data_IF_058034573459
#
_entry.id   IF_058034573459
#
_cell.length_a   1.000
_cell.length_b   1.000
_cell.length_c   1.000
_cell.angle_alpha   90.00
_cell.angle_beta   90.00
_cell.angle_gamma   90.00
#
_symmetry.space_group_name_H-M   'P 1'
#
loop_
_entity.id
_entity.type
_entity.pdbx_description
1 polymer ?
#
# COMPACT_ATOMS: atom_id res chain seq x y z
N UNK A 1 -13.72 -43.99 10.09
CA UNK A 1 -13.21 -43.52 8.93
C UNK A 1 -13.37 -41.84 9.29
N UNK A 2 -12.66 -41.13 10.29
CA UNK A 2 -12.60 -39.73 10.04
C UNK A 2 -12.50 -38.97 8.74
N UNK A 3 -13.24 -38.52 8.25
CA UNK A 3 -12.87 -37.41 7.23
C UNK A 3 -12.29 -36.11 8.05
N UNK A 4 -11.21 -36.04 8.46
CA UNK A 4 -10.78 -34.48 9.07
C UNK A 4 -10.81 -33.80 7.49
N UNK A 5 -11.20 -32.47 7.19
CA UNK A 5 -10.87 -31.64 6.31
C UNK A 5 -9.79 -30.90 6.22
N UNK A 6 -9.21 -30.64 5.18
CA UNK A 6 -7.49 -30.13 5.75
C UNK A 6 -8.15 -28.55 5.80
N UNK A 7 -7.99 -27.74 6.82
CA UNK A 7 -7.97 -26.34 6.87
C UNK A 7 -6.88 -26.18 6.89
N UNK A 8 -5.98 -25.58 6.08
CA UNK A 8 -5.59 -24.76 5.13
C UNK A 8 -5.92 -23.52 5.49
N UNK A 9 -4.78 -22.65 6.21
CA UNK A 9 -4.84 -21.37 6.62
C UNK A 9 -5.32 -20.45 5.59
N UNK A 10 -6.71 -20.45 4.92
CA UNK A 10 -7.20 -19.14 4.03
C UNK A 10 -5.92 -18.09 4.25
N UNK A 11 -5.07 -17.46 3.04
CA UNK A 11 -4.22 -16.54 3.41
C UNK A 11 -5.35 -15.29 3.17
N UNK A 12 -6.09 -15.09 4.05
CA UNK A 12 -7.07 -13.54 4.44
C UNK A 12 -5.66 -12.34 3.94
N UNK A 13 -5.38 -11.80 3.50
CA UNK A 13 -4.61 -10.33 2.85
C UNK A 13 -4.92 -9.75 3.97
N UNK A 14 -4.67 -9.74 5.37
CA UNK A 14 -4.45 -9.17 6.47
C UNK A 14 -4.10 -7.70 5.93
N UNK A 15 -5.05 -6.95 6.23
CA UNK A 15 -4.16 -5.39 6.50
C UNK A 15 -3.33 -5.93 7.78
N UNK A 16 -1.99 -4.72 7.91
CA UNK A 16 -1.50 -4.56 8.76
C UNK A 16 -2.09 -4.35 9.76
N UNK A 17 -2.03 -4.98 11.16
CA UNK A 17 -2.75 -4.95 12.50
C UNK A 17 -1.61 -3.62 13.18
N UNK A 18 -0.55 -3.39 12.81
CA UNK A 18 -0.12 -2.25 13.10
C UNK A 18 -0.53 -0.55 12.76
N UNK A 19 -0.92 -0.16 13.47
CA UNK A 19 -0.93 1.83 12.81
C UNK A 19 0.70 2.18 12.19
N UNK A 20 0.54 2.64 11.17
CA UNK A 20 1.72 2.98 10.32
C UNK A 20 2.28 4.13 10.90
N UNK A 21 3.66 4.56 11.01
CA UNK A 21 4.43 5.36 11.78
C UNK A 21 3.25 6.89 11.87
N UNK A 22 3.11 7.50 12.95
CA UNK A 22 2.31 8.66 13.08
C UNK A 22 3.14 10.19 12.40
N UNK A 23 4.61 10.05 12.27
CA UNK A 23 5.35 11.03 11.19
C UNK A 23 4.58 10.90 10.09
N UNK A 24 4.93 12.16 9.26
CA UNK A 24 4.36 12.15 7.56
C UNK A 24 6.26 11.94 7.16
N UNK A 25 6.66 10.87 6.47
CA UNK A 25 8.23 10.94 6.12
C UNK A 25 8.67 12.61 5.25
N UNK A 26 9.77 12.90 4.87
CA UNK A 26 10.13 14.24 3.79
C UNK A 26 9.83 13.62 2.78
N UNK A 27 8.66 14.36 1.54
CA UNK A 27 8.34 13.89 0.85
C UNK A 27 10.10 14.07 -0.21
N UNK A 28 10.66 12.86 -0.58
CA UNK A 28 11.48 12.77 -1.48
C UNK A 28 11.27 13.90 -2.68
N UNK A 29 12.27 13.99 -2.83
CA UNK A 29 12.21 15.18 -4.49
C UNK A 29 12.09 13.83 -5.13
N UNK A 30 10.88 13.67 -5.91
CA UNK A 30 11.11 12.60 -7.11
C UNK A 30 11.91 12.08 -7.49
N UNK A 31 11.89 10.92 -7.18
CA UNK A 31 13.41 10.12 -7.44
C UNK A 31 13.22 9.96 -9.02
N UNK A 32 14.20 10.53 -10.04
CA UNK A 32 13.68 10.45 -11.42
C UNK A 32 13.26 9.04 -12.38
N UNK A 33 13.29 7.93 -11.71
CA UNK A 33 12.68 6.92 -12.27
C UNK A 33 11.09 7.07 -11.68
N UNK A 34 10.25 7.26 -13.07
CA UNK A 34 8.84 6.81 -13.16
C UNK A 34 8.30 6.47 -11.96
N UNK A 35 7.23 7.04 -11.83
CA UNK A 35 6.01 6.52 -10.81
C UNK A 35 5.64 4.95 -11.80
N UNK A 36 6.66 4.00 -11.81
CA UNK A 36 6.92 2.84 -12.42
C UNK A 36 5.86 1.66 -11.11
N UNK A 37 5.12 1.14 -11.93
CA UNK A 37 4.50 0.02 -11.39
C UNK A 37 5.62 -1.10 -10.62
N UNK A 38 6.75 -1.30 -11.36
CA UNK A 38 7.33 -1.92 -11.04
C UNK A 38 8.15 -1.68 -9.66
N UNK A 39 8.49 -0.10 -9.71
CA UNK A 39 8.89 0.54 -8.15
C UNK A 39 8.36 0.44 -7.10
N UNK A 40 6.93 0.21 -6.92
CA UNK A 40 5.80 0.32 -6.26
C UNK A 40 5.44 -1.01 -5.74
N UNK A 41 5.75 -2.09 -6.92
CA UNK A 41 5.28 -3.24 -6.53
C UNK A 41 6.87 -4.02 -5.57
N UNK A 42 7.75 -3.45 -5.32
CA UNK A 42 8.93 -3.12 -4.26
C UNK A 42 8.58 -2.78 -2.76
N UNK A 43 7.44 -2.16 -3.03
CA UNK A 43 6.99 -1.71 -1.47
C UNK A 43 5.72 -2.42 -1.05
N UNK A 44 5.41 -3.49 -1.82
CA UNK A 44 4.65 -4.84 -1.81
C UNK A 44 4.38 -4.83 -0.24
N UNK A 45 3.19 -5.41 0.74
CA UNK A 45 3.21 -5.88 1.96
C UNK A 45 4.07 -4.93 2.66
N UNK A 46 4.28 -3.68 2.22
CA UNK A 46 5.37 -2.84 3.21
C UNK A 46 4.09 -1.37 3.39
N UNK A 47 4.44 -0.51 4.20
CA UNK A 47 3.60 0.97 4.90
C UNK A 47 4.63 2.03 4.05
N UNK A 48 3.42 2.00 3.12
CA UNK A 48 4.09 3.05 1.86
C UNK A 48 3.25 4.64 2.22
N UNK A 49 4.28 5.75 2.41
CA UNK A 49 3.73 6.48 2.57
C UNK A 49 3.40 7.18 0.91
N UNK A 50 2.45 7.86 1.08
CA UNK A 50 2.09 8.00 -0.63
C UNK A 50 1.90 9.61 -0.75
N UNK A 51 2.17 10.53 -1.90
CA UNK A 51 1.87 11.72 -1.97
C UNK A 51 0.82 11.57 -3.07
N UNK A 52 -0.26 12.51 -3.35
CA UNK A 52 -0.93 12.16 -4.79
C UNK A 52 -0.81 14.30 -4.85
N UNK A 53 -0.65 14.07 -6.24
CA UNK A 53 -1.03 15.25 -7.29
C UNK A 53 -2.10 16.02 -6.66
N UNK A 54 -2.99 15.69 -6.22
CA UNK A 54 -4.03 16.58 -5.51
C UNK A 54 -3.61 17.36 -4.31
N UNK A 55 -2.55 17.03 -3.74
CA UNK A 55 -1.95 17.74 -2.54
C UNK A 55 -2.20 16.57 -1.09
N UNK A 56 -2.72 15.63 -1.22
CA UNK A 56 -2.82 14.45 -0.02
C UNK A 56 -2.00 13.58 0.10
N UNK A 57 -1.99 13.46 1.01
CA UNK A 57 -1.26 12.18 1.54
C UNK A 57 -1.56 11.56 2.57
N UNK A 58 -1.13 10.49 2.59
CA UNK A 58 -1.38 9.08 3.54
C UNK A 58 -0.42 7.96 3.43
N UNK A 59 -0.90 7.07 4.70
CA UNK A 59 -0.26 5.97 4.54
C UNK A 59 -1.45 4.87 3.44
N UNK A 60 -0.58 4.23 3.02
CA UNK A 60 -1.12 2.89 1.71
C UNK A 60 -0.12 1.77 2.36
N UNK A 61 -0.76 1.22 2.30
CA UNK A 61 -0.67 -0.32 2.52
C UNK A 61 -0.84 -1.36 1.07
N UNK A 62 0.35 -1.14 -0.44
CA UNK A 62 -0.13 -1.76 -1.10
C UNK A 62 -0.12 -3.63 -1.06
N UNK A 63 -1.03 -4.16 -1.21
CA UNK A 63 -1.27 -5.42 -1.92
C UNK A 63 -1.69 -6.04 -2.99
N UNK A 64 -1.32 -5.26 -4.21
CA UNK A 64 -1.23 -5.74 -5.21
C UNK A 64 -1.19 -3.91 -6.37
N UNK A 65 -0.79 -4.77 -7.31
CA UNK A 65 0.26 -3.98 -7.98
C UNK A 65 -0.61 -4.19 -9.56
N UNK A 66 -1.38 -3.13 -10.32
CA UNK A 66 -1.71 -3.37 -11.80
C UNK A 66 -0.99 -2.78 -12.29
N UNK A 67 -1.19 -2.71 -13.68
CA UNK A 67 0.04 -2.17 -14.95
C UNK A 67 -0.43 -0.09 -14.42
N UNK A 68 -1.74 0.40 -13.70
CA UNK A 68 -1.60 1.43 -13.69
C UNK A 68 -2.40 1.68 -12.45
N UNK A 69 -2.47 1.32 -11.47
CA UNK A 69 -3.40 1.43 -10.16
C UNK A 69 -2.48 0.57 -9.01
N UNK A 70 -2.77 0.88 -8.19
CA UNK A 70 -2.42 -0.15 -7.05
C UNK A 70 -3.78 -0.18 -6.03
N UNK A 71 -3.44 -1.59 -5.41
CA UNK A 71 -4.79 -1.68 -4.57
C UNK A 71 -4.58 -2.48 -3.06
N UNK A 72 -4.94 -2.08 -2.61
CA UNK A 72 -4.15 -1.89 -1.03
C UNK A 72 -5.04 -0.98 0.37
N UNK A 73 -4.79 -1.40 1.39
CA UNK A 73 -5.67 -0.68 2.43
C UNK A 73 -4.59 0.97 2.42
N UNK A 74 -5.83 1.84 2.30
CA UNK A 74 -5.21 3.26 3.03
C UNK A 74 -5.57 3.10 4.44
N UNK A 75 -4.46 4.18 4.77
CA UNK A 75 -4.83 4.51 6.69
C UNK A 75 -5.60 5.80 6.26
N UNK A 76 -6.85 5.86 7.31
CA UNK A 76 -7.66 6.78 7.46
C UNK A 76 -7.59 7.51 8.93
N UNK A 77 -6.22 7.30 9.44
CA UNK A 77 -6.35 7.70 10.91
C UNK A 77 -6.50 7.00 11.89
N UNK A 78 -7.91 6.45 11.81
CA UNK A 78 -8.20 5.23 12.92
C UNK A 78 -8.78 3.71 12.49
N UNK A 79 -8.47 3.31 10.92
CA UNK A 79 -8.62 1.95 10.12
C UNK A 79 -7.61 2.02 9.31
N UNK A 80 -7.48 0.76 8.77
CA UNK A 80 -6.56 0.46 7.27
C UNK A 80 -8.38 0.34 6.68
N UNK A 81 -7.85 0.85 5.39
CA UNK A 81 -9.32 0.93 4.70
C UNK A 81 -8.95 0.57 3.21
N UNK A 82 -9.66 -0.92 2.22
CA UNK A 82 -9.00 -1.01 1.07
C UNK A 82 -9.99 0.16 0.36
N UNK A 83 -9.02 0.25 -0.43
CA UNK A 83 -9.19 0.98 -1.89
C UNK A 83 -7.99 1.21 -3.03
N UNK A 84 -8.34 1.67 -4.22
CA UNK A 84 -7.23 1.52 -5.17
C UNK A 84 -6.85 3.37 -4.97
N UNK A 85 -5.97 3.03 -5.53
CA UNK A 85 -5.08 3.87 -5.98
C UNK A 85 -4.53 4.28 -7.16
N UNK A 86 -4.62 5.28 -8.28
CA UNK A 86 -4.15 5.53 -9.47
C UNK A 86 -2.71 5.66 -9.28
N UNK A 87 -1.60 4.98 -9.91
CA UNK A 87 -0.34 5.45 -10.00
C UNK A 87 -0.08 6.40 -10.78
N UNK A 88 -0.95 7.06 -11.83
CA UNK A 88 -0.77 8.32 -12.52
C UNK A 88 -0.66 9.39 -11.58
N UNK A 89 -1.72 9.56 -10.31
CA UNK A 89 -2.36 10.31 -9.14
C UNK A 89 -0.97 10.39 -8.33
N UNK A 90 -0.26 9.62 -8.00
CA UNK A 90 0.97 9.27 -7.13
C UNK A 90 2.13 10.52 -8.12
N UNK A 91 2.59 11.59 -6.86
CA UNK A 91 3.54 12.24 -7.46
C UNK A 91 5.28 12.04 -6.47
N UNK A 92 4.80 11.20 -5.67
CA UNK A 92 5.89 10.69 -4.68
C UNK A 92 5.25 9.68 -3.71
N UNK A 93 6.22 8.76 -3.61
CA UNK A 93 6.08 7.79 -2.90
C UNK A 93 7.36 6.85 -1.79
N UNK A 94 6.98 6.64 -0.60
CA UNK A 94 8.34 6.22 0.04
C UNK A 94 7.66 5.00 1.11
N UNK A 95 8.53 3.80 0.96
CA UNK A 95 8.13 2.48 1.36
C UNK A 95 9.07 2.48 2.85
N UNK A 96 8.61 1.83 4.16
CA UNK A 96 9.42 1.63 5.18
C UNK A 96 9.34 0.27 5.51
#
# INVERSE_FOLDING_TARGET
MAFTPPQGPQGTQQAPSSPPPQFTPPQPAATAFAIDPGAISGCLFRNTFVWLRNGNSFWFFPTFVGRTSVAGFRWTGRRWVYTGVDLRSIVSFTCF
#
